data_IF_720298113226
#
_entry.id   IF_720298113226
#
_cell.length_a   1.000
_cell.length_b   1.000
_cell.length_c   1.000
_cell.angle_alpha   90.00
_cell.angle_beta   90.00
_cell.angle_gamma   90.00
#
_symmetry.space_group_name_H-M   'P 1'
#
loop_
_entity.id
_entity.type
_entity.pdbx_description
1 polymer ?
#
# COMPACT_ATOMS: atom_id res chain seq x y z
N UNK A 1 -15.51 15.78 6.57
CA UNK A 1 -14.19 15.07 7.51
C UNK A 1 -13.83 14.30 7.40
N UNK A 2 -13.18 13.35 6.36
CA UNK A 2 -12.59 12.07 6.21
C UNK A 2 -11.77 11.99 7.90
N UNK A 3 -12.08 10.66 8.13
CA UNK A 3 -11.43 9.94 9.35
C UNK A 3 -9.83 9.62 9.73
N UNK A 4 -9.45 9.77 10.50
CA UNK A 4 -8.02 9.37 10.67
C UNK A 4 -7.93 8.06 10.69
N UNK A 5 -8.89 7.13 10.18
CA UNK A 5 -8.51 6.07 9.51
C UNK A 5 -8.33 5.93 8.28
N UNK A 6 -6.77 4.81 8.42
CA UNK A 6 -5.72 5.49 7.28
C UNK A 6 -6.60 4.57 6.18
N UNK A 7 -7.22 5.83 5.26
CA UNK A 7 -7.57 4.83 3.70
C UNK A 7 -7.30 4.36 3.07
N UNK A 8 -7.89 2.75 2.83
CA UNK A 8 -6.82 1.64 2.56
C UNK A 8 -6.72 2.12 0.80
N UNK A 9 -7.93 2.76 0.45
CA UNK A 9 -7.39 4.05 -1.21
C UNK A 9 -6.06 4.82 -0.56
N UNK A 10 -5.73 5.61 -0.06
CA UNK A 10 -4.55 6.16 -0.09
C UNK A 10 -3.35 5.73 -0.23
N UNK A 11 -3.30 4.30 0.47
CA UNK A 11 -2.42 3.15 0.52
C UNK A 11 -2.27 2.82 -1.27
N UNK A 12 -3.76 2.05 -2.03
CA UNK A 12 -3.15 1.57 -3.10
C UNK A 12 -2.90 2.59 -4.33
N UNK A 13 -3.36 3.75 -4.25
CA UNK A 13 -3.00 4.99 -4.95
C UNK A 13 -1.69 5.04 -5.12
N UNK A 14 -1.06 5.28 -3.47
CA UNK A 14 0.33 4.86 -3.36
C UNK A 14 1.21 4.29 -3.91
N UNK A 15 0.66 3.04 -3.67
CA UNK A 15 1.63 1.49 -4.69
C UNK A 15 1.34 2.03 -5.77
N UNK A 16 0.09 2.11 -6.48
CA UNK A 16 0.20 2.70 -7.76
C UNK A 16 1.33 2.89 -8.78
N UNK A 17 1.39 4.37 -7.88
CA UNK A 17 2.15 5.47 -7.94
C UNK A 17 3.68 5.52 -8.43
N UNK A 18 4.24 4.29 -7.06
CA UNK A 18 5.25 3.73 -6.85
C UNK A 18 5.85 2.60 -7.77
N UNK A 19 4.45 1.65 -8.42
CA UNK A 19 4.82 1.10 -9.70
C UNK A 19 5.00 1.71 -10.78
N UNK A 20 4.79 2.64 -11.35
CA UNK A 20 4.74 3.58 -12.40
C UNK A 20 5.47 3.94 -12.41
N UNK A 21 6.36 4.73 -11.40
CA UNK A 21 7.51 5.16 -11.21
C UNK A 21 9.16 3.89 -11.52
N UNK A 22 8.50 2.88 -10.86
CA UNK A 22 9.15 1.29 -11.34
C UNK A 22 9.61 1.07 -12.89
N UNK A 23 8.22 1.77 -13.48
CA UNK A 23 8.01 1.16 -14.94
C UNK A 23 9.48 2.13 -15.55
N UNK A 24 8.92 3.81 -14.96
CA UNK A 24 9.68 4.78 -15.47
C UNK A 24 11.32 4.57 -14.99
N UNK A 25 11.76 4.02 -13.99
CA UNK A 25 13.14 4.31 -13.79
C UNK A 25 13.74 3.13 -14.76
N UNK A 26 14.71 4.12 -15.35
CA UNK A 26 15.92 3.15 -15.86
C UNK A 26 17.14 2.55 -15.24
N UNK A 27 17.19 2.50 -13.73
CA UNK A 27 18.18 2.34 -13.08
C UNK A 27 17.55 1.11 -12.24
N UNK A 28 18.20 -0.55 -12.52
CA UNK A 28 17.31 -1.07 -11.66
C UNK A 28 17.68 -1.33 -10.38
N UNK A 29 18.33 -0.37 -9.50
CA UNK A 29 18.25 -0.47 -8.51
C UNK A 29 17.19 0.32 -7.85
N UNK A 30 16.75 1.55 -8.71
CA UNK A 30 15.61 2.45 -8.44
C UNK A 30 14.59 1.49 -9.09
N UNK A 31 13.99 0.91 -9.73
CA UNK A 31 13.22 -0.28 -10.05
C UNK A 31 12.51 -1.17 -8.87
N UNK A 32 13.76 -1.67 -8.38
CA UNK A 32 13.53 -2.70 -7.07
C UNK A 32 13.64 -1.65 -6.04
N UNK A 33 13.87 -0.65 -5.79
CA UNK A 33 13.39 0.33 -4.32
C UNK A 33 12.05 0.52 -4.49
N UNK A 34 11.34 1.20 -5.99
CA UNK A 34 9.96 1.57 -5.83
C UNK A 34 9.13 -0.24 -5.73
N UNK A 35 9.24 -1.02 -6.18
CA UNK A 35 9.00 -2.03 -5.86
C UNK A 35 8.35 -2.65 -4.43
N UNK A 36 9.93 -2.23 -3.89
CA UNK A 36 9.92 -2.63 -2.34
C UNK A 36 8.92 -1.79 -1.24
N UNK A 37 8.81 0.01 -2.26
CA UNK A 37 7.71 0.94 -1.37
C UNK A 37 6.46 0.16 -1.53
N UNK A 38 5.81 -0.12 -3.01
CA UNK A 38 5.09 -0.50 -3.23
C UNK A 38 4.51 -1.77 -2.36
N UNK A 39 5.51 -2.59 -2.27
CA UNK A 39 5.04 -4.02 -1.44
C UNK A 39 4.81 -3.68 0.09
N UNK A 40 4.98 -2.55 0.47
CA UNK A 40 4.76 -1.86 2.01
C UNK A 40 3.69 -1.49 1.61
N UNK A 41 3.63 -0.62 0.77
CA UNK A 41 1.90 0.24 1.15
C UNK A 41 1.00 -0.75 1.28
N UNK A 42 1.14 -1.60 0.11
CA UNK A 42 -0.24 -2.77 0.03
C UNK A 42 0.44 -3.82 1.04
N UNK A 43 0.82 -4.01 1.68
CA UNK A 43 1.05 -4.84 2.96
C UNK A 43 0.62 -4.21 4.14
N UNK A 44 0.34 -3.07 4.29
CA UNK A 44 -0.19 -2.15 5.52
C UNK A 44 -1.85 -2.45 4.93
N UNK A 45 -2.24 -2.33 3.69
CA UNK A 45 -3.50 -2.11 3.14
C UNK A 45 -4.55 -3.88 3.96
N UNK A 46 -3.38 -5.08 3.46
CA UNK A 46 -4.21 -6.06 3.60
C UNK A 46 -3.92 -6.38 5.20
N UNK A 47 -2.60 -5.48 5.77
CA UNK A 47 -2.90 -5.79 7.28
C UNK A 47 -4.03 -5.28 8.18
N UNK A 48 -4.36 -3.94 7.89
CA UNK A 48 -5.33 -3.34 8.29
C UNK A 48 -6.61 -3.90 7.74
N UNK A 49 -6.50 -4.62 6.41
CA UNK A 49 -7.98 -5.25 6.22
C UNK A 49 -8.17 -6.72 6.65
N UNK A 50 -6.87 -7.51 7.64
CA UNK A 50 -6.90 -8.54 8.34
C UNK A 50 -7.38 -8.32 9.54
N UNK A 51 -7.13 -6.73 9.81
CA UNK A 51 -7.03 -6.62 11.44
C UNK A 51 -8.50 -5.90 11.97
N UNK A 52 -9.14 -5.52 10.67
CA UNK A 52 -10.84 -4.62 10.48
C UNK A 52 -11.44 -6.18 10.27
N UNK A 53 -11.65 -7.42 9.65
CA UNK A 53 -11.96 -8.66 9.56
C UNK A 53 -11.91 -9.76 10.78
N UNK A 54 -10.63 -9.90 11.54
CA UNK A 54 -10.58 -9.66 13.15
C UNK A 54 -11.67 -8.98 13.68
N UNK A 55 -12.23 -7.31 14.18
CA UNK A 55 -12.28 -7.21 15.09
C UNK A 55 -14.23 -7.93 14.57
N UNK A 56 -14.88 -7.66 13.23
CA UNK A 56 -16.39 -8.26 12.64
C UNK A 56 -16.60 -9.33 13.03
N UNK A 57 -15.40 -10.50 13.36
CA UNK A 57 -15.60 -11.47 13.43
C UNK A 57 -15.90 -11.90 15.24
N UNK A 58 -15.88 -10.68 15.69
CA UNK A 58 -16.14 -10.80 17.54
C UNK A 58 -17.02 -10.09 18.09
N UNK A 59 -18.13 -9.67 16.84
CA UNK A 59 -19.70 -9.24 17.49
C UNK A 59 -20.65 -10.27 17.16
#
# INVERSE_FOLDING_TARGET
MTSPEIDEDYFYQRAETELELAQKATHPAAVRAHYIIANHYLDRVYSQSDANAVVEAAE
#
